data_IF_492649480226
#
_entry.id   IF_492649480226
#
_cell.length_a   1.000
_cell.length_b   1.000
_cell.length_c   1.000
_cell.angle_alpha   90.00
_cell.angle_beta   90.00
_cell.angle_gamma   90.00
#
_symmetry.space_group_name_H-M   'P 1'
#
loop_
_entity.id
_entity.type
_entity.pdbx_description
1 polymer ?
#
# COMPACT_ATOMS: atom_id res chain seq x y z
N UNK A 1 -7.03 7.74 -19.33
CA UNK A 1 -5.25 7.94 -19.86
C UNK A 1 -5.55 6.59 -18.15
N UNK A 2 -3.67 6.12 -18.34
CA UNK A 2 -3.30 5.21 -17.18
C UNK A 2 -3.01 6.21 -16.34
N UNK A 3 -3.14 6.58 -14.54
CA UNK A 3 -2.24 6.98 -13.98
C UNK A 3 -1.13 6.05 -13.28
N UNK A 4 -0.38 6.54 -13.79
CA UNK A 4 1.52 6.45 -12.99
C UNK A 4 1.64 6.23 -11.93
N UNK A 5 0.28 7.10 -10.94
CA UNK A 5 0.34 7.15 -9.71
C UNK A 5 -0.23 5.73 -8.73
N UNK A 6 -1.51 5.74 -9.31
CA UNK A 6 -2.22 4.46 -9.64
C UNK A 6 -1.71 3.01 -9.18
N UNK A 7 -0.52 3.11 -10.80
CA UNK A 7 0.16 1.70 -11.19
C UNK A 7 1.29 1.50 -10.03
N UNK A 8 1.79 2.74 -9.74
CA UNK A 8 2.92 2.41 -8.47
C UNK A 8 2.03 2.15 -6.83
N UNK A 9 1.00 2.42 -7.01
CA UNK A 9 0.10 1.81 -5.83
C UNK A 9 -0.20 0.72 -5.66
N UNK A 10 -0.89 0.31 -6.81
CA UNK A 10 -0.82 -1.46 -6.94
C UNK A 10 0.23 -1.99 -6.87
N UNK A 11 1.63 -1.88 -7.67
CA UNK A 11 2.75 -2.20 -7.29
C UNK A 11 3.43 -2.46 -5.91
N UNK A 12 3.32 -1.19 -4.81
CA UNK A 12 3.10 -1.26 -3.53
C UNK A 12 2.14 -2.36 -2.70
N UNK A 13 0.95 -2.29 -3.03
CA UNK A 13 0.02 -3.46 -2.49
C UNK A 13 0.08 -4.84 -3.19
N UNK A 14 0.72 -5.13 -3.95
CA UNK A 14 1.07 -6.46 -4.08
C UNK A 14 2.96 -7.00 -3.95
N UNK A 15 3.07 -5.95 -3.31
CA UNK A 15 4.71 -6.28 -2.23
C UNK A 15 4.25 -6.25 -0.73
N UNK A 16 3.24 -5.59 -0.45
CA UNK A 16 2.25 -5.77 0.88
C UNK A 16 2.13 -7.18 1.11
N UNK A 17 1.54 -7.24 -0.04
CA UNK A 17 0.79 -8.80 0.11
C UNK A 17 2.10 -9.95 0.19
N UNK A 18 3.15 -10.23 -1.00
CA UNK A 18 4.27 -11.03 -1.33
C UNK A 18 4.43 -10.67 0.35
N UNK A 19 5.13 -9.49 0.92
CA UNK A 19 6.17 -9.65 2.34
C UNK A 19 4.96 -10.34 3.68
N UNK A 20 3.95 -10.63 3.16
CA UNK A 20 2.70 -10.73 4.52
C UNK A 20 2.70 -12.34 4.25
N UNK A 21 2.52 -12.27 2.84
CA UNK A 21 2.56 -14.28 2.70
C UNK A 21 3.74 -14.60 2.99
N UNK A 22 5.28 -14.70 2.63
CA UNK A 22 6.39 -14.72 3.14
C UNK A 22 6.33 -15.44 4.88
N UNK A 23 6.05 -13.92 5.27
CA UNK A 23 6.11 -14.10 7.21
C UNK A 23 4.92 -14.94 7.11
N UNK A 24 3.69 -15.33 6.84
CA UNK A 24 3.37 -16.39 7.29
C UNK A 24 3.46 -17.95 6.83
N UNK A 25 4.54 -17.98 5.83
CA UNK A 25 4.81 -19.10 5.19
C UNK A 25 6.22 -19.53 6.32
N UNK A 26 7.17 -18.38 6.58
CA UNK A 26 7.83 -18.69 8.10
C UNK A 26 7.54 -18.84 8.90
N UNK A 27 6.44 -18.32 9.16
CA UNK A 27 5.61 -18.76 10.80
C UNK A 27 5.37 -19.80 10.90
N UNK A 28 4.90 -20.78 9.72
CA UNK A 28 4.06 -22.07 9.76
C UNK A 28 5.32 -23.40 9.71
N UNK A 29 6.50 -22.94 8.89
CA UNK A 29 7.76 -24.45 8.52
C UNK A 29 8.66 -24.14 9.87
N UNK A 30 8.69 -23.60 11.06
CA UNK A 30 9.15 -22.88 11.95
C UNK A 30 8.88 -22.98 13.61
N UNK A 31 7.59 -24.41 13.34
CA UNK A 31 6.63 -24.26 14.50
C UNK A 31 7.41 -25.42 15.85
N UNK A 32 8.32 -24.60 16.39
CA UNK A 32 9.41 -25.27 17.71
C UNK A 32 9.73 -24.34 18.54
N UNK A 33 9.45 -22.80 18.33
CA UNK A 33 9.91 -22.00 19.62
C UNK A 33 9.14 -20.99 19.45
N UNK A 34 7.74 -20.56 20.25
CA UNK A 34 6.55 -20.13 20.55
C UNK A 34 6.42 -18.65 20.89
N UNK A 35 7.23 -18.19 21.90
CA UNK A 35 6.74 -16.70 22.63
C UNK A 35 7.48 -15.95 22.21
N UNK A 36 9.48 -16.20 21.57
CA UNK A 36 9.99 -15.29 21.17
C UNK A 36 9.96 -15.00 19.15
N UNK A 37 8.84 -16.09 19.02
CA UNK A 37 8.42 -15.99 17.67
C UNK A 37 7.01 -15.11 17.41
N UNK A 38 6.42 -15.04 18.29
CA UNK A 38 5.35 -14.06 17.91
C UNK A 38 5.38 -12.88 18.21
N UNK A 39 6.67 -12.11 18.98
CA UNK A 39 6.93 -10.84 18.98
C UNK A 39 7.42 -10.44 17.80
N UNK A 40 8.50 -11.40 17.35
CA UNK A 40 9.62 -10.95 16.10
C UNK A 40 8.14 -11.08 14.90
N UNK A 41 7.49 -11.88 14.83
CA UNK A 41 6.24 -12.04 13.81
C UNK A 41 5.68 -10.55 14.09
N UNK A 42 5.02 -10.08 14.69
CA UNK A 42 4.54 -8.87 14.75
C UNK A 42 5.07 -7.54 14.92
N UNK A 43 6.49 -7.81 15.20
CA UNK A 43 7.54 -6.52 14.81
C UNK A 43 7.48 -6.83 13.47
N UNK A 44 8.18 -8.06 12.52
CA UNK A 44 8.24 -7.86 10.89
C UNK A 44 7.02 -7.47 10.36
N UNK A 45 5.36 -7.83 10.81
CA UNK A 45 3.84 -7.36 9.96
C UNK A 45 4.27 -5.47 10.06
N UNK A 46 4.35 -5.32 11.32
CA UNK A 46 5.00 -3.86 11.67
C UNK A 46 5.35 -3.01 10.70
N UNK A 47 6.77 -3.70 11.14
CA UNK A 47 7.60 -3.19 9.89
C UNK A 47 7.05 -2.95 7.90
N UNK A 48 6.61 -4.31 7.08
CA UNK A 48 5.67 -4.23 6.38
C UNK A 48 4.95 -3.30 5.97
N UNK A 49 4.20 -3.24 7.35
CA UNK A 49 2.71 -2.27 7.44
C UNK A 49 3.09 -0.27 7.58
N UNK A 50 4.66 -0.54 8.05
CA UNK A 50 4.58 0.63 7.65
C UNK A 50 5.61 1.70 6.97
N UNK A 51 6.36 0.53 5.99
CA UNK A 51 7.03 0.65 4.83
C UNK A 51 5.77 0.56 3.36
N UNK A 52 4.68 0.12 3.48
CA UNK A 52 3.65 0.08 2.39
C UNK A 52 2.76 1.62 3.09
N UNK A 53 2.60 1.87 4.12
CA UNK A 53 2.19 3.06 4.58
C UNK A 53 3.20 4.57 4.30
N UNK A 54 4.57 4.09 4.41
CA UNK A 54 5.37 5.13 3.45
C UNK A 54 5.17 5.08 2.29
N UNK A 55 5.36 3.99 1.31
CA UNK A 55 5.24 4.25 0.21
C UNK A 55 4.19 5.01 -0.65
N UNK A 56 3.03 4.69 0.23
CA UNK A 56 1.92 4.85 -0.30
C UNK A 56 1.69 6.39 -0.27
N UNK A 57 1.87 6.82 0.94
CA UNK A 57 2.14 8.52 1.47
C UNK A 57 2.76 9.16 0.46
N UNK A 58 4.26 8.49 -0.14
CA UNK A 58 5.14 9.74 -1.02
C UNK A 58 4.48 9.31 -2.29
N UNK A 59 3.69 7.96 -3.07
CA UNK A 59 3.28 8.24 -3.78
C UNK A 59 1.74 9.43 -4.63
N UNK A 60 1.16 9.37 -2.86
CA UNK A 60 -0.14 10.38 -2.83
C UNK A 60 0.84 11.78 -3.00
N UNK A 61 2.23 11.92 -2.35
CA UNK A 61 2.81 13.65 -2.09
C UNK A 61 2.86 13.58 -4.23
N UNK A 62 3.86 12.62 -4.90
CA UNK A 62 3.76 13.04 -6.34
C UNK A 62 2.44 13.02 -6.72
N UNK A 63 1.51 12.42 -6.69
CA UNK A 63 -0.28 12.45 -7.33
C UNK A 63 -0.31 13.83 -7.34
N UNK A 64 -0.03 14.65 -5.88
CA UNK A 64 -0.49 16.07 -5.41
C UNK A 64 0.90 17.18 -6.27
N UNK A 65 1.91 16.82 -6.82
CA UNK A 65 2.66 17.61 -7.61
C UNK A 65 2.51 17.12 -9.03
N UNK A 66 2.06 16.21 -9.35
CA UNK A 66 1.74 16.21 -10.81
C UNK A 66 0.25 17.30 -10.74
N UNK A 67 -0.42 17.79 -9.81
CA UNK A 67 -1.57 18.43 -10.43
C UNK A 67 -2.88 18.58 -10.98
N UNK A 68 -3.25 18.68 -11.93
CA UNK A 68 -4.57 18.97 -12.29
C UNK A 68 -4.77 17.12 -13.05
N UNK A 69 -3.63 16.61 -13.68
CA UNK A 69 -3.68 15.05 -14.51
C UNK A 69 -3.90 14.25 -13.06
N UNK A 70 -3.77 14.53 -12.05
CA UNK A 70 -3.65 13.35 -10.86
C UNK A 70 -4.15 13.90 -9.91
N UNK A 71 -5.31 14.89 -9.56
CA UNK A 71 -6.05 15.53 -8.62
C UNK A 71 -6.93 14.20 -7.76
N UNK A 72 -7.63 13.76 -8.96
CA UNK A 72 -8.65 12.82 -8.56
C UNK A 72 -8.10 11.62 -7.77
N UNK A 73 -6.50 11.11 -8.64
CA UNK A 73 -5.80 9.94 -8.06
C UNK A 73 -5.52 10.50 -6.17
N UNK A 74 -4.96 11.67 -6.01
CA UNK A 74 -4.39 12.13 -4.83
C UNK A 74 -5.64 12.21 -3.97
N UNK A 75 -7.10 12.46 -4.26
CA UNK A 75 -8.06 12.00 -3.55
C UNK A 75 -8.20 10.83 -2.71
N UNK A 76 -8.09 9.93 -4.08
CA UNK A 76 -7.86 8.55 -3.63
C UNK A 76 -7.57 7.57 -2.77
N UNK A 77 -5.76 8.29 -3.35
CA UNK A 77 -4.64 7.55 -2.73
C UNK A 77 -4.54 8.45 -1.26
N UNK A 78 -5.00 9.25 -0.87
CA UNK A 78 -4.76 10.36 0.55
C UNK A 78 -6.23 8.92 1.31
N UNK A 79 -7.27 9.21 0.70
CA UNK A 79 -7.72 8.24 1.16
C UNK A 79 -8.20 7.33 2.08
N UNK A 80 -7.52 6.33 1.10
CA UNK A 80 -7.16 4.76 1.39
C UNK A 80 -5.89 4.48 2.02
N UNK A 81 -4.83 5.56 1.69
CA UNK A 81 -3.90 5.39 2.55
C UNK A 81 -4.24 5.75 4.10
N UNK A 82 -5.02 6.96 4.37
CA UNK A 82 -5.26 7.22 6.19
C UNK A 82 -6.32 6.08 6.46
N UNK A 83 -7.16 5.27 6.09
CA UNK A 83 -7.94 4.35 6.58
C UNK A 83 -7.00 3.25 6.37
N UNK A 84 -6.23 2.76 5.33
CA UNK A 84 -5.15 1.65 6.38
C UNK A 84 -4.52 2.21 7.39
N UNK A 85 -3.57 3.12 7.15
CA UNK A 85 -3.35 3.75 8.85
C UNK A 85 -3.66 3.66 9.43
N UNK A 86 -5.24 3.66 10.23
CA UNK A 86 -5.94 4.01 11.20
C UNK A 86 -6.82 2.52 11.68
N UNK A 87 -6.70 1.85 10.16
CA UNK A 87 -7.68 0.43 10.62
C UNK A 87 -6.72 -1.01 10.05
N UNK A 88 -5.36 -0.44 9.53
CA UNK A 88 -4.63 -1.48 9.60
C UNK A 88 -5.24 -2.16 8.76
N UNK A 89 -6.56 -1.93 7.89
CA UNK A 89 -6.70 -2.93 6.68
C UNK A 89 -6.22 -2.32 5.30
N UNK A 90 -5.48 -3.47 4.84
CA UNK A 90 -5.27 -3.27 3.12
C UNK A 90 -6.15 -2.49 1.97
N UNK A 91 -5.76 -1.29 1.41
CA UNK A 91 -7.01 -1.03 0.83
C UNK A 91 -6.97 -1.84 -0.70
N UNK A 92 -8.06 -2.03 -1.02
CA UNK A 92 -8.27 -2.83 -2.42
C UNK A 92 -7.30 -1.80 -3.72
N UNK A 93 -7.01 -2.73 -4.26
CA UNK A 93 -6.36 -2.36 -6.07
C UNK A 93 -7.34 -1.31 -6.42
N UNK A 94 -6.31 -0.20 -6.60
CA UNK A 94 -7.45 0.61 -7.16
C UNK A 94 -7.49 0.46 -8.78
N UNK A 95 -8.32 1.12 -9.40
CA UNK A 95 -8.64 0.96 -11.24
C UNK A 95 -7.49 2.00 -11.50
N UNK A 96 -6.78 1.87 -12.43
CA UNK A 96 -5.29 2.65 -13.10
C UNK A 96 -6.13 3.46 -14.09
N UNK A 97 -7.21 3.30 -14.20
CA UNK A 97 -7.97 4.08 -15.44
C UNK A 97 -8.57 5.47 -14.94
N UNK A 98 -7.96 6.94 -15.58
CA UNK A 98 -8.46 7.97 -15.25
C UNK A 98 -9.49 8.35 -15.84
N UNK A 99 -10.47 9.18 -15.67
CA UNK A 99 -11.32 10.01 -16.92
C UNK A 99 -10.15 10.99 -17.25
N UNK A 100 -9.69 11.13 -18.39
CA UNK A 100 -9.35 12.18 -19.38
C UNK A 100 -10.21 13.84 -19.13
N UNK A 101 -9.64 14.80 -18.55
CA UNK A 101 -9.99 15.94 -19.46
C UNK A 101 -10.20 16.04 -20.38
N UNK A 102 -11.73 16.19 -21.42
CA UNK A 102 -11.74 16.48 -22.31
C UNK A 102 -11.68 17.97 -22.27
N UNK A 103 -10.66 18.44 -23.30
CA UNK A 103 -10.33 19.59 -23.38
C UNK A 103 -11.48 20.03 -24.74
N UNK A 104 -12.19 20.98 -24.03
CA UNK A 104 -13.01 22.28 -24.83
C UNK A 104 -12.27 22.52 -25.61
#
# INVERSE_FOLDING_TARGET
MKSPCLQIANAILRTHMTDMGELTRRAVEKSGVLSLKTNLHAREKKAITSKTIAGLSMITAIAWQLGENELATFYQLNTSTQQFRESGVIPQFFNEEVPACQGN
#
